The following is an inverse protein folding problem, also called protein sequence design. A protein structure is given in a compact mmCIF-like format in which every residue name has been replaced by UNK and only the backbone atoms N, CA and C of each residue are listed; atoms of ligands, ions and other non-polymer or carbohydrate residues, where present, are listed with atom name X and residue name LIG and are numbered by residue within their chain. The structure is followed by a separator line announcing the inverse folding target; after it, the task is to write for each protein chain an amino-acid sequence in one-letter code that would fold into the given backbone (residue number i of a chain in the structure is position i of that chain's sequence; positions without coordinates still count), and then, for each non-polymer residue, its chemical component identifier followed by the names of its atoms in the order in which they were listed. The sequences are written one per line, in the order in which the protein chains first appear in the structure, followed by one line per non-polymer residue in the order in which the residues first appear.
data_IF_071890185488
#
_entry.id   IF_071890185488
#
_cell.length_a   1.000
_cell.length_b   1.000
_cell.length_c   1.000
_cell.angle_alpha   90.00
_cell.angle_beta   90.00
_cell.angle_gamma   90.00
#
_symmetry.space_group_name_H-M   'P 1'
#
loop_
_entity.id
_entity.type
_entity.pdbx_description
1 polymer ?
#
# COMPACT_ATOMS: atom_id res chain seq x y z
N UNK A 1 51.31 1.36 16.06
CA UNK A 1 50.34 1.20 15.15
C UNK A 1 49.61 0.62 16.10
N UNK A 2 48.15 1.41 16.26
CA UNK A 2 47.06 0.82 17.31
C UNK A 2 45.95 1.11 16.14
N UNK A 3 45.29 0.48 15.71
CA UNK A 3 43.87 0.73 15.13
C UNK A 3 43.11 0.50 16.32
N UNK A 4 42.56 1.76 17.18
CA UNK A 4 40.99 1.65 17.81
C UNK A 4 39.97 1.17 16.91
N UNK A 5 39.94 0.01 16.76
CA UNK A 5 38.53 -0.54 16.13
C UNK A 5 37.17 0.55 17.09
N UNK A 6 36.71 1.40 16.24
CA UNK A 6 35.89 1.98 16.93
C UNK A 6 34.41 1.44 17.02
N UNK A 7 34.17 0.99 17.49
CA UNK A 7 32.61 0.23 18.00
C UNK A 7 31.71 1.41 17.03
N UNK A 8 31.09 0.83 15.77
CA UNK A 8 30.05 1.30 15.46
C UNK A 8 28.96 1.03 16.37
N UNK A 9 28.35 2.22 17.13
CA UNK A 9 26.76 2.35 17.57
C UNK A 9 26.26 1.87 16.74
N UNK A 10 25.30 0.84 16.62
CA UNK A 10 24.59 0.74 16.18
C UNK A 10 23.04 1.12 16.59
N UNK A 11 22.79 2.54 16.16
CA UNK A 11 21.85 3.14 16.90
C UNK A 11 20.99 4.05 15.56
N UNK A 12 19.42 4.27 15.36
CA UNK A 12 18.53 4.68 15.69
C UNK A 12 17.89 4.21 14.42
N UNK A 13 18.62 4.05 13.49
CA UNK A 13 18.16 3.47 11.41
C UNK A 13 17.11 3.37 10.97
N UNK A 14 16.41 2.64 11.83
CA UNK A 14 15.18 1.39 11.45
C UNK A 14 13.86 1.67 11.32
N UNK A 15 13.58 2.79 12.38
CA UNK A 15 12.68 4.23 11.99
C UNK A 15 12.43 4.42 11.28
N UNK A 16 13.33 5.94 10.49
CA UNK A 16 13.41 6.73 10.06
C UNK A 16 13.08 6.09 8.45
N UNK A 17 13.82 4.97 8.22
CA UNK A 17 13.61 4.35 6.87
C UNK A 17 12.08 4.50 6.46
N UNK A 18 11.08 3.39 7.55
CA UNK A 18 9.98 2.94 7.36
C UNK A 18 9.29 4.29 7.61
N UNK A 19 9.72 5.63 8.40
CA UNK A 19 8.53 6.73 8.25
C UNK A 19 8.78 7.35 6.40
N UNK A 20 9.91 7.46 6.39
CA UNK A 20 9.93 7.48 4.79
C UNK A 20 9.18 6.63 4.01
N UNK A 21 9.59 5.57 4.17
CA UNK A 21 8.74 4.62 3.20
C UNK A 21 7.37 5.28 2.69
N UNK A 22 6.57 4.74 4.14
CA UNK A 22 5.34 5.56 4.39
C UNK A 22 4.77 7.06 4.06
N UNK A 23 6.14 7.93 4.08
CA UNK A 23 5.74 9.05 3.37
C UNK A 23 5.48 9.05 1.64
N UNK A 24 6.77 8.07 1.39
CA UNK A 24 6.74 8.05 -0.40
C UNK A 24 5.49 7.45 -0.78
N UNK A 25 5.20 6.16 0.11
CA UNK A 25 4.22 5.49 -0.49
C UNK A 25 2.60 6.54 -0.90
N UNK A 26 2.45 7.28 0.70
CA UNK A 26 0.87 8.20 0.47
C UNK A 26 1.35 9.10 -0.28
N UNK A 27 2.77 9.57 -1.49
CA UNK A 27 2.49 10.39 -2.35
C UNK A 27 1.92 9.86 -3.15
N UNK A 28 2.67 8.61 -3.21
CA UNK A 28 2.63 7.96 -4.89
C UNK A 28 0.86 7.31 -4.45
N UNK A 29 0.58 6.89 -3.82
CA UNK A 29 -1.29 6.43 -3.65
C UNK A 29 -2.10 7.65 -4.28
N UNK A 30 -1.89 9.06 -4.03
CA UNK A 30 -2.48 10.14 -4.35
C UNK A 30 -2.40 10.99 -5.89
N UNK A 31 -1.50 9.96 -6.22
CA UNK A 31 -0.81 10.36 -7.73
C UNK A 31 -0.81 9.19 -8.94
N UNK A 32 -1.98 8.31 -8.63
CA UNK A 32 -1.62 7.28 -9.63
C UNK A 32 -1.99 7.47 -11.25
N UNK A 33 -2.23 8.65 -11.40
CA UNK A 33 -2.80 9.79 -12.76
C UNK A 33 -4.33 9.12 -13.08
N UNK A 34 -4.81 8.44 -11.90
CA UNK A 34 -6.21 8.25 -12.25
C UNK A 34 -7.74 8.43 -10.76
N UNK A 35 -8.12 9.50 -11.05
CA UNK A 35 -8.83 9.93 -9.97
C UNK A 35 -9.31 8.90 -9.27
N UNK A 36 -10.85 7.76 -9.77
CA UNK A 36 -11.30 6.16 -9.03
C UNK A 36 -10.44 5.47 -8.34
N UNK A 37 -8.81 5.51 -8.99
CA UNK A 37 -7.71 4.82 -8.05
C UNK A 37 -7.38 5.71 -6.69
N UNK A 38 -6.97 7.17 -7.23
CA UNK A 38 -6.96 7.72 -5.75
C UNK A 38 -7.91 7.76 -4.20
N UNK A 39 -9.00 8.23 -5.21
CA UNK A 39 -10.25 7.96 -4.37
C UNK A 39 -10.37 6.27 -3.25
N UNK A 40 -10.39 5.36 -4.09
CA UNK A 40 -10.21 4.32 -3.49
C UNK A 40 -8.94 4.10 -2.68
N UNK A 41 -7.89 4.47 -2.98
CA UNK A 41 -6.36 4.17 -1.67
C UNK A 41 -6.91 5.09 -1.11
N UNK A 42 -7.42 6.61 -0.87
CA UNK A 42 -7.70 7.35 0.12
C UNK A 42 -8.78 7.07 1.53
N UNK A 43 -9.15 6.61 0.45
CA UNK A 43 -10.25 5.65 1.59
C UNK A 43 -10.11 4.71 2.21
N UNK A 44 -9.37 3.64 1.61
CA UNK A 44 -8.72 2.19 2.42
C UNK A 44 -7.88 2.88 3.34
N UNK A 45 -7.27 3.76 2.81
CA UNK A 45 -5.87 4.17 3.81
C UNK A 45 -6.75 4.65 5.19
N UNK A 46 -7.48 5.49 5.05
CA UNK A 46 -8.82 5.61 6.24
C UNK A 46 -9.23 5.29 6.79
N UNK A 47 -9.69 3.92 6.30
CA UNK A 47 -10.34 2.89 7.23
C UNK A 47 -9.44 1.90 7.94
N UNK A 48 -7.84 2.12 7.75
CA UNK A 48 -7.20 1.17 8.80
C UNK A 48 -6.59 2.01 9.43
N UNK A 49 -6.02 1.42 10.85
CA UNK A 49 -5.99 2.46 11.84
C UNK A 49 -4.24 2.53 11.49
N UNK A 50 -3.85 4.05 11.88
CA UNK A 50 -2.49 4.77 11.14
C UNK A 50 -1.18 3.72 11.41
N UNK A 51 -1.22 2.28 11.75
CA UNK A 51 -0.18 1.33 11.88
C UNK A 51 0.19 0.27 10.55
N UNK A 52 0.63 0.82 9.38
CA UNK A 52 1.13 -0.08 8.30
C UNK A 52 1.92 -0.27 8.71
N UNK A 53 2.09 -1.85 8.68
CA UNK A 53 3.76 -2.89 9.22
C UNK A 53 3.97 -2.59 7.82
N UNK A 54 5.75 -2.48 8.28
CA UNK A 54 6.81 -2.66 6.75
C UNK A 54 6.62 -3.47 6.01
N UNK A 55 6.18 -4.59 6.15
CA UNK A 55 5.49 -6.15 5.42
C UNK A 55 4.48 -5.10 4.53
N UNK A 56 3.39 -4.61 5.33
CA UNK A 56 1.77 -3.92 4.47
C UNK A 56 2.57 -2.86 3.49
N UNK A 57 3.70 -2.53 3.89
CA UNK A 57 4.29 -0.80 3.04
C UNK A 57 4.70 -1.90 2.03
N UNK A 58 5.34 -2.73 1.90
CA UNK A 58 6.17 -3.47 0.55
C UNK A 58 5.12 -4.11 -0.16
N UNK A 59 4.31 -4.78 0.19
CA UNK A 59 2.86 -5.43 -0.70
C UNK A 59 2.05 -3.87 -1.19
N UNK A 60 2.11 -2.95 -0.55
CA UNK A 60 1.49 -1.48 -1.31
C UNK A 60 2.17 -1.25 -2.10
N UNK A 61 3.51 -1.25 -2.50
CA UNK A 61 4.73 -0.67 -3.30
C UNK A 61 4.18 -1.79 -4.49
N UNK A 62 4.53 -2.84 -4.46
CA UNK A 62 4.14 -3.94 -5.19
C UNK A 62 2.74 -3.76 -5.75
N UNK A 63 1.82 -3.26 -5.49
CA UNK A 63 0.79 -3.18 -5.62
C UNK A 63 0.35 -1.83 -6.96
N UNK A 64 1.42 -0.49 -6.65
CA UNK A 64 1.27 0.66 -7.31
C UNK A 64 2.49 0.57 -8.27
N UNK A 65 3.65 -0.69 -8.41
CA UNK A 65 4.41 -0.87 -9.76
C UNK A 65 3.44 -1.83 -10.85
N UNK A 66 2.31 -2.09 -10.60
CA UNK A 66 1.09 -2.58 -11.64
C UNK A 66 0.61 -1.20 -12.17
N UNK A 67 0.63 -1.37 -13.79
CA UNK A 67 -0.11 -0.27 -14.61
C UNK A 67 -1.55 0.44 -13.94
N UNK A 68 -1.23 1.26 -14.17
CA UNK A 68 -3.24 2.18 -13.75
C UNK A 68 -4.10 1.31 -13.87
N UNK A 69 -3.97 1.08 -15.37
CA UNK A 69 -5.30 0.62 -15.62
C UNK A 69 -5.35 -0.73 -15.91
N UNK A 70 -4.38 -1.88 -15.85
CA UNK A 70 -4.40 -2.97 -15.20
C UNK A 70 -5.26 -2.84 -13.80
N UNK A 71 -4.79 -1.98 -12.83
CA UNK A 71 -4.90 -1.87 -11.35
C UNK A 71 -6.91 -1.38 -11.20
N UNK A 72 -7.16 -0.90 -12.04
CA UNK A 72 -8.30 -0.18 -12.28
C UNK A 72 -9.18 -1.39 -12.53
N UNK A 73 -8.92 -1.94 -13.61
CA UNK A 73 -9.70 -3.17 -14.22
C UNK A 73 -10.31 -4.31 -13.10
N UNK A 74 -8.74 -4.73 -12.17
CA UNK A 74 -8.65 -5.57 -11.04
C UNK A 74 -9.37 -5.05 -9.79
N UNK A 75 -9.11 -3.78 -9.46
CA UNK A 75 -9.43 -3.36 -8.43
C UNK A 75 -10.87 -2.35 -8.39
N UNK A 76 -11.49 -1.89 -9.43
CA UNK A 76 -12.86 -0.83 -9.40
C UNK A 76 -13.76 -1.84 -10.28
N UNK A 77 -13.30 -2.48 -11.40
CA UNK A 77 -14.48 -3.24 -12.49
C UNK A 77 -13.88 -4.39 -12.17
N UNK A 78 -13.22 -4.99 -11.27
CA UNK A 78 -13.19 -5.92 -10.27
C UNK A 78 -13.37 -7.64 -11.41
N UNK A 79 -12.52 -7.22 -12.69
CA UNK A 79 -12.03 -8.25 -13.95
C UNK A 79 -11.01 -9.43 -12.67
N UNK A 80 -10.03 -9.69 -13.90
CA UNK A 80 -9.17 -10.56 -13.24
C UNK A 80 -8.12 -9.97 -12.85
N UNK A 81 -7.61 -10.17 -11.47
CA UNK A 81 -6.63 -9.93 -11.66
C UNK A 81 -5.22 -9.95 -11.57
N UNK A 82 -4.28 -9.15 -12.33
CA UNK A 82 -3.02 -9.47 -12.41
C UNK A 82 -2.20 -10.86 -11.66
N UNK A 83 -1.18 -11.13 -12.75
CA UNK A 83 -0.96 -12.76 -11.99
C UNK A 83 0.39 -11.76 -11.01
N UNK A 84 0.61 -11.01 -11.03
CA UNK A 84 1.66 -10.10 -10.18
C UNK A 84 1.05 -9.95 -8.58
N UNK A 85 -0.42 -9.71 -8.50
CA UNK A 85 -1.15 -9.26 -7.46
C UNK A 85 -1.83 -10.41 -6.47
N UNK A 86 -1.57 -11.72 -7.46
CA UNK A 86 -2.04 -12.78 -6.72
C UNK A 86 -1.38 -13.19 -5.87
N UNK A 87 -1.62 -13.03 -4.44
CA UNK A 87 -1.30 -13.42 -3.16
C UNK A 87 -0.84 -12.40 -2.40
N UNK A 88 -0.99 -11.19 -2.66
CA UNK A 88 -0.68 -9.48 -2.42
C UNK A 88 -1.60 -9.36 -1.61
N UNK A 89 -1.51 -9.17 -0.01
CA UNK A 89 -2.80 -9.30 0.69
C UNK A 89 -3.14 -7.67 1.28
N UNK A 90 -2.21 -6.95 0.22
CA UNK A 90 -3.27 -5.17 0.09
C UNK A 90 -4.09 -5.35 -0.72
N UNK A 91 -3.99 -5.86 -1.71
CA UNK A 91 -5.22 -6.10 -2.70
C UNK A 91 -5.59 -6.67 -2.41
N UNK A 92 -5.79 -7.72 -1.65
CA UNK A 92 -6.71 -8.93 -1.27
C UNK A 92 -7.43 -7.79 -0.15
N UNK A 93 -6.93 -7.08 0.69
CA UNK A 93 -7.89 -6.28 1.78
C UNK A 93 -8.45 -5.31 1.01
N UNK A 94 -8.03 -4.78 0.51
CA UNK A 94 -8.52 -3.59 -0.54
C UNK A 94 -10.30 -4.53 -1.41
N UNK A 95 -9.53 -5.26 -1.97
CA UNK A 95 -10.92 -5.96 -2.64
C UNK A 95 -11.96 -6.37 -1.69
N UNK A 96 -12.05 -6.44 -0.46
CA UNK A 96 -12.57 -6.99 0.69
C UNK A 96 -13.29 -5.46 1.45
N UNK A 97 -12.80 -4.51 1.35
CA UNK A 97 -13.22 -3.27 1.86
C UNK A 97 -13.93 -3.20 0.73
N UNK A 98 -13.46 -2.99 -0.56
CA UNK A 98 -14.38 -2.62 -1.63
C UNK A 98 -15.93 -3.28 -1.77
N UNK A 99 -15.97 -4.71 -1.68
CA UNK A 99 -16.81 -5.60 -1.11
C UNK A 99 -18.02 -4.73 -0.58
N UNK A 100 -17.42 -4.78 0.97
CA UNK A 100 -18.10 -4.53 2.41
C UNK A 100 -19.01 -2.97 2.44
N UNK A 101 -17.98 -1.94 1.29
CA UNK A 101 -18.61 -0.43 0.88
C UNK A 101 -20.08 -0.86 -0.06
N UNK A 102 -20.23 -2.04 -0.80
CA UNK A 102 -21.52 -2.25 -1.13
C UNK A 102 -22.94 -3.05 -0.69
N UNK A 103 -22.71 -3.47 0.24
CA UNK A 103 -23.09 -4.20 1.16
C UNK A 103 -23.95 -3.54 1.71
N UNK A 104 -23.68 -2.45 2.28
CA UNK A 104 -24.27 -0.87 2.66
C UNK A 104 -25.15 -0.42 1.86
N UNK A 105 -24.88 -0.68 0.39
CA UNK A 105 -26.12 0.41 -0.62
C UNK A 105 -26.77 -0.42 -0.76
N UNK A 106 -27.00 -1.68 -0.74
CA UNK A 106 -28.46 -2.66 -1.38
C UNK A 106 -29.11 -3.18 0.10
N UNK A 107 -29.51 -1.96 0.96
CA UNK A 107 -29.85 -2.71 2.05
C UNK A 107 -30.74 -1.34 2.12
N UNK A 108 -31.69 -0.95 0.92
CA UNK A 108 -32.73 -0.05 1.12
C UNK A 108 -33.92 -0.03 0.08
#
# INVERSE_FOLDING_TARGET
MTVHRRLFSVSPLINDDVILHRKRLMMRVKNTGMKELDVLFDGYISSISEEMSPTMLDEFDALLDIETPSLYQALVVRQKMPEQLQGNLVAANILDYVKRGLSTAKGE
#
